data_IF_848718871447
#
_entry.id   IF_848718871447
#
_cell.length_a   1.000
_cell.length_b   1.000
_cell.length_c   1.000
_cell.angle_alpha   90.00
_cell.angle_beta   90.00
_cell.angle_gamma   90.00
#
_symmetry.space_group_name_H-M   'P 1'
#
loop_
_entity.id
_entity.type
_entity.pdbx_description
1 polymer ?
#
# COMPACT_ATOMS: atom_id res chain seq x y z
N UNK A 1 26.91 51.83 7.26
CA UNK A 1 27.87 50.30 7.18
C UNK A 1 27.26 49.66 8.19
N UNK A 2 26.16 49.45 8.90
CA UNK A 2 25.36 49.24 9.85
C UNK A 2 24.33 48.23 8.73
N UNK A 3 23.52 49.10 7.64
CA UNK A 3 22.37 48.54 7.06
C UNK A 3 23.21 47.60 5.72
N UNK A 4 24.15 47.75 5.25
CA UNK A 4 24.99 47.39 4.49
C UNK A 4 25.09 46.04 4.81
N UNK A 5 25.63 45.92 6.01
CA UNK A 5 25.12 44.05 6.59
C UNK A 5 23.79 43.69 6.80
N UNK A 6 23.04 44.52 7.21
CA UNK A 6 21.82 43.94 7.17
C UNK A 6 21.27 42.84 5.73
N UNK A 7 21.41 44.39 4.52
CA UNK A 7 20.63 43.80 3.40
C UNK A 7 21.87 42.25 2.56
N UNK A 8 22.75 42.24 3.59
CA UNK A 8 23.87 40.94 2.81
C UNK A 8 23.26 39.93 3.64
N UNK A 9 22.99 40.09 4.74
CA UNK A 9 22.20 38.64 5.71
C UNK A 9 20.99 38.29 5.18
N UNK A 10 20.26 39.61 5.00
CA UNK A 10 18.78 39.31 4.74
C UNK A 10 18.89 38.15 3.53
N UNK A 11 19.59 38.59 2.55
CA UNK A 11 19.90 38.28 1.20
C UNK A 11 20.81 36.45 1.51
N UNK A 12 21.62 36.43 2.55
CA UNK A 12 21.79 35.11 2.63
C UNK A 12 20.79 34.07 2.81
N UNK A 13 19.73 34.64 3.96
CA UNK A 13 18.65 33.76 4.17
C UNK A 13 17.70 33.45 2.95
N UNK A 14 17.97 34.33 2.08
CA UNK A 14 16.49 33.68 1.41
C UNK A 14 17.27 33.24 0.56
N UNK A 15 18.55 32.95 0.10
CA UNK A 15 18.83 32.04 -0.71
C UNK A 15 18.60 30.23 0.11
N UNK A 16 18.48 30.43 1.09
CA UNK A 16 18.49 29.16 1.83
C UNK A 16 16.96 28.57 1.54
N UNK A 17 15.94 29.46 1.50
CA UNK A 17 15.12 29.03 1.31
C UNK A 17 14.05 28.75 0.29
N UNK A 18 14.91 28.21 -1.05
CA UNK A 18 14.24 28.06 -2.52
C UNK A 18 14.84 26.45 -2.36
N UNK A 19 13.69 25.12 -2.25
CA UNK A 19 13.84 24.61 -2.86
C UNK A 19 13.27 23.18 -1.96
N UNK A 20 12.28 22.88 -1.27
CA UNK A 20 11.42 21.82 -0.83
C UNK A 20 10.82 21.18 -2.02
N UNK A 21 11.36 19.88 -2.86
CA UNK A 21 10.84 19.01 -3.89
C UNK A 21 9.49 18.68 -2.97
N UNK A 22 8.06 19.17 -3.84
CA UNK A 22 6.95 18.61 -3.45
C UNK A 22 6.70 17.02 -3.02
N UNK A 23 7.12 16.85 -2.38
CA UNK A 23 7.06 14.90 -1.82
C UNK A 23 5.50 14.51 -2.85
N UNK A 24 5.60 13.91 -4.15
CA UNK A 24 4.77 13.29 -4.56
C UNK A 24 4.22 12.28 -3.51
N UNK A 25 3.20 12.42 -3.13
CA UNK A 25 2.48 11.97 -1.85
C UNK A 25 2.40 10.16 -2.53
N UNK A 26 3.16 9.30 -2.54
CA UNK A 26 2.81 8.02 -2.49
C UNK A 26 1.60 7.15 -2.17
N UNK A 27 0.65 7.37 -2.92
CA UNK A 27 -0.70 6.62 -2.45
C UNK A 27 -0.13 5.31 -2.82
N UNK A 28 -0.83 4.79 -1.99
CA UNK A 28 -0.42 3.65 -1.35
C UNK A 28 -0.36 2.24 -2.38
N UNK A 29 0.86 2.02 -2.93
CA UNK A 29 1.03 1.11 -4.24
C UNK A 29 0.03 -0.01 -4.66
N UNK A 30 -0.40 -0.62 -3.62
CA UNK A 30 -1.37 -1.60 -3.11
C UNK A 30 -2.59 -1.64 -3.22
N UNK A 31 -3.75 -0.03 -3.14
CA UNK A 31 -5.24 0.25 -3.04
C UNK A 31 -4.66 0.14 -4.83
N UNK A 32 -5.63 -1.06 -5.14
CA UNK A 32 -6.15 -1.65 -5.82
C UNK A 32 -8.01 -1.44 -5.99
N UNK A 33 -9.01 -0.92 -6.96
CA UNK A 33 -10.33 -1.13 -6.74
C UNK A 33 -10.67 -1.74 -7.62
N UNK A 34 -10.88 -2.91 -6.82
CA UNK A 34 -11.21 -4.19 -6.59
C UNK A 34 -13.02 -4.50 -7.34
N UNK A 35 -13.86 -4.79 -8.25
CA UNK A 35 -15.24 -4.69 -8.69
C UNK A 35 -15.83 -5.85 -7.69
N UNK A 36 -16.74 -5.52 -7.80
CA UNK A 36 -17.54 -6.59 -6.22
C UNK A 36 -18.75 -7.68 -6.67
N UNK A 37 -17.87 -8.29 -8.16
CA UNK A 37 -18.03 -9.50 -8.69
C UNK A 37 -17.12 -10.47 -7.44
N UNK A 38 -17.93 -10.75 -7.12
CA UNK A 38 -18.28 -12.29 -6.11
C UNK A 38 -18.03 -13.56 -6.63
N UNK A 39 -16.22 -14.02 -6.73
CA UNK A 39 -16.00 -14.93 -7.37
C UNK A 39 -15.10 -16.06 -6.43
N UNK A 40 -15.16 -16.58 -5.36
CA UNK A 40 -14.15 -16.43 -4.20
C UNK A 40 -13.49 -17.86 -4.64
N UNK A 41 -12.30 -17.28 -3.93
CA UNK A 41 -10.93 -18.44 -3.66
C UNK A 41 -10.58 -18.25 -2.57
N UNK A 42 -10.16 -20.01 -1.87
CA UNK A 42 -9.75 -20.07 -1.13
C UNK A 42 -7.71 -20.05 -1.28
N UNK A 43 -7.07 -19.15 -0.36
CA UNK A 43 -6.15 -18.94 -0.77
C UNK A 43 -4.83 -18.94 0.64
N UNK A 44 -4.07 -19.42 0.41
CA UNK A 44 -3.23 -19.71 1.91
C UNK A 44 -1.74 -19.30 1.63
N UNK A 45 -0.66 -19.44 2.22
CA UNK A 45 0.91 -18.69 2.57
C UNK A 45 1.14 -20.24 1.48
N UNK A 46 2.20 -19.93 0.57
CA UNK A 46 3.06 -20.49 -0.24
C UNK A 46 4.22 -21.44 0.69
N UNK A 47 4.34 -21.23 1.21
CA UNK A 47 5.13 -21.85 2.65
C UNK A 47 4.53 -21.41 4.33
N UNK A 48 4.89 -22.72 5.03
CA UNK A 48 3.99 -21.98 6.41
C UNK A 48 2.97 -22.83 6.73
N UNK A 49 2.53 -22.40 8.31
CA UNK A 49 1.19 -23.04 8.53
C UNK A 49 0.08 -22.52 8.66
N UNK A 50 0.20 -21.58 8.53
CA UNK A 50 -1.09 -20.19 8.45
C UNK A 50 -2.22 -21.03 7.59
N UNK A 51 -3.65 -20.97 8.43
CA UNK A 51 -5.07 -21.22 7.81
C UNK A 51 -5.34 -20.58 6.27
N UNK A 52 -5.27 -21.46 5.34
CA UNK A 52 -5.97 -20.16 4.59
C UNK A 52 -7.39 -19.86 4.61
N UNK A 53 -7.38 -18.72 3.81
CA UNK A 53 -8.44 -17.91 3.91
C UNK A 53 -9.32 -17.72 2.74
N UNK A 54 -10.27 -17.65 2.85
CA UNK A 54 -11.42 -17.05 1.70
C UNK A 54 -11.53 -15.80 1.19
N UNK A 55 -11.31 -15.10 0.27
CA UNK A 55 -10.65 -14.08 -0.62
C UNK A 55 -12.18 -13.95 -1.71
N UNK A 56 -12.76 -12.67 -2.01
CA UNK A 56 -14.24 -12.63 -2.39
C UNK A 56 -14.02 -12.86 -3.79
N UNK A 57 -12.45 -12.37 -4.71
CA UNK A 57 -12.25 -13.07 -5.79
C UNK A 57 -10.47 -12.95 -5.73
N UNK A 58 -10.01 -13.10 -7.26
CA UNK A 58 -8.36 -13.02 -7.23
C UNK A 58 -8.44 -11.48 -6.83
N UNK A 59 -8.58 -10.49 -7.07
CA UNK A 59 -7.98 -8.95 -6.77
C UNK A 59 -7.96 -8.54 -5.34
N UNK A 60 -8.78 -9.17 -4.69
CA UNK A 60 -8.69 -9.02 -3.29
C UNK A 60 -7.55 -9.70 -2.89
N UNK A 61 -6.91 -11.10 -3.40
CA UNK A 61 -6.09 -11.90 -2.69
C UNK A 61 -4.60 -10.97 -3.09
N UNK A 62 -4.49 -10.67 -4.60
CA UNK A 62 -3.29 -9.66 -5.15
C UNK A 62 -3.71 -8.55 -3.87
N UNK A 63 -4.48 -7.80 -3.88
CA UNK A 63 -3.99 -6.69 -2.95
C UNK A 63 -3.89 -7.02 -1.40
N UNK A 64 -4.18 -8.18 -0.88
CA UNK A 64 -3.89 -8.48 0.15
C UNK A 64 -2.49 -9.08 0.33
N UNK A 65 -1.90 -9.61 -0.73
CA UNK A 65 -0.41 -9.67 -0.52
C UNK A 65 0.61 -8.28 -0.83
N UNK A 66 -0.08 -7.79 -1.79
CA UNK A 66 0.91 -6.39 -1.82
C UNK A 66 0.60 -5.73 -0.02
N UNK A 67 -0.52 -5.38 0.24
CA UNK A 67 -0.52 -4.92 2.09
C UNK A 67 0.22 -5.61 2.38
N UNK A 68 0.31 -7.01 2.78
CA UNK A 68 1.03 -7.78 3.72
C UNK A 68 2.15 -7.94 3.38
N UNK A 69 3.07 -7.92 1.98
CA UNK A 69 4.23 -8.40 1.95
C UNK A 69 4.07 -9.51 1.83
N UNK A 70 2.67 -10.92 1.07
CA UNK A 70 2.59 -11.69 1.89
C UNK A 70 2.22 -12.62 -0.08
N UNK A 71 3.29 -14.37 0.32
CA UNK A 71 3.06 -14.67 -1.37
C UNK A 71 2.00 -15.95 -1.10
N UNK A 72 0.84 -15.10 -0.92
CA UNK A 72 -0.71 -16.23 -0.59
C UNK A 72 -0.82 -16.83 -1.82
N UNK A 73 -1.03 -18.61 -2.09
CA UNK A 73 -1.64 -18.75 -3.51
C UNK A 73 -3.11 -19.48 -3.32
N UNK A 74 -3.63 -19.82 -4.51
CA UNK A 74 -4.57 -20.49 -4.25
C UNK A 74 -4.57 -21.56 -4.17
N UNK A 75 -5.06 -22.21 -3.11
CA UNK A 75 -5.02 -23.40 -2.73
C UNK A 75 -6.89 -24.44 -3.90
N UNK A 76 -7.69 -23.48 -3.59
CA UNK A 76 -8.66 -24.24 -4.24
C UNK A 76 -10.16 -22.78 -4.79
N UNK A 77 -10.69 -23.60 -6.02
CA UNK A 77 -11.84 -22.25 -6.21
C UNK A 77 -12.84 -22.93 -5.40
N UNK A 78 -13.77 -21.46 -4.91
CA UNK A 78 -14.30 -21.34 -4.19
C UNK A 78 -14.06 -20.85 -2.33
N UNK A 79 -14.85 -20.96 -1.97
CA UNK A 79 -14.48 -20.72 -0.26
C UNK A 79 -13.91 -21.95 0.55
N UNK A 80 -12.99 -21.37 1.29
CA UNK A 80 -11.95 -22.27 2.28
C UNK A 80 -13.37 -23.01 3.27
N UNK A 81 -13.01 -24.92 3.03
CA UNK A 81 -13.83 -25.28 3.76
C UNK A 81 -13.51 -24.98 5.21
N UNK A 82 -14.32 -24.63 6.31
CA UNK A 82 -14.35 -24.50 7.57
C UNK A 82 -13.26 -22.88 7.96
N UNK A 83 -12.75 -22.28 6.68
CA UNK A 83 -12.15 -21.36 6.71
C UNK A 83 -12.83 -19.75 6.91
N UNK A 84 -11.97 -18.56 7.75
CA UNK A 84 -12.72 -17.47 7.61
C UNK A 84 -12.81 -16.79 6.41
N UNK A 85 -13.77 -15.55 6.49
CA UNK A 85 -13.63 -14.67 5.57
C UNK A 85 -12.18 -13.45 5.35
N UNK A 86 -11.83 -13.35 4.54
CA UNK A 86 -11.31 -12.07 4.44
C UNK A 86 -11.56 -10.47 3.98
N UNK A 87 -12.57 -9.65 4.70
CA UNK A 87 -13.42 -8.55 3.96
C UNK A 87 -11.78 -7.74 3.96
N UNK A 88 -11.55 -7.23 2.57
CA UNK A 88 -11.07 -6.34 2.73
C UNK A 88 -12.15 -4.74 2.19
N UNK A 89 -11.52 -4.01 3.66
CA UNK A 89 -12.05 -2.67 3.35
C UNK A 89 -11.57 -1.57 2.45
#
# INVERSE_FOLDING_TARGET
MKFLCIFALVALFVALSVGAPAQKTNFNECLKACGYHYSPICAGPKEGAEKPQTFGNMCALETYNCEHKTEWEVKSQGECPGGGAIRLQ
#
